data_IF_555174288000
#
_entry.id   IF_555174288000
#
_cell.length_a   1.000
_cell.length_b   1.000
_cell.length_c   1.000
_cell.angle_alpha   90.00
_cell.angle_beta   90.00
_cell.angle_gamma   90.00
#
_symmetry.space_group_name_H-M   'P 1'
#
loop_
_entity.id
_entity.type
_entity.pdbx_description
1 polymer ?
#
# COMPACT_ATOMS: atom_id res chain seq x y z
N UNK A 1 -12.12 -11.92 2.79
CA UNK A 1 -11.55 -10.86 1.89
C UNK A 1 -12.79 -10.75 1.00
N UNK A 2 -13.54 -9.01 1.16
CA UNK A 2 -15.00 -8.92 0.52
C UNK A 2 -14.55 -7.43 -0.07
N UNK A 3 -15.41 -7.22 -1.03
CA UNK A 3 -15.90 -5.67 -1.91
C UNK A 3 -16.07 -4.88 -0.75
N UNK A 4 -15.46 -4.13 0.14
CA UNK A 4 -15.91 -3.00 1.09
C UNK A 4 -15.68 -1.85 0.53
N UNK A 5 -16.82 -0.60 1.18
CA UNK A 5 -16.50 0.77 0.56
C UNK A 5 -15.15 1.25 0.99
N UNK A 6 -14.96 2.40 0.11
CA UNK A 6 -13.60 2.77 0.10
C UNK A 6 -14.13 4.45 0.33
N UNK A 7 -14.02 4.75 1.25
CA UNK A 7 -14.59 5.78 2.32
C UNK A 7 -13.60 7.08 1.71
N UNK A 8 -13.95 8.42 1.90
CA UNK A 8 -13.25 9.50 2.15
C UNK A 8 -12.25 9.33 3.81
N UNK A 9 -12.41 8.86 4.75
CA UNK A 9 -12.10 8.91 5.76
C UNK A 9 -10.50 7.91 5.49
N UNK A 10 -10.73 6.75 4.50
CA UNK A 10 -10.08 5.56 4.39
C UNK A 10 -9.16 6.16 3.38
N UNK A 11 -9.40 6.88 2.54
CA UNK A 11 -8.27 8.30 1.39
C UNK A 11 -7.48 8.34 2.28
N UNK A 12 -8.37 9.36 3.27
CA UNK A 12 -7.75 10.07 4.37
C UNK A 12 -6.35 9.73 5.03
N UNK A 13 -6.89 8.60 5.40
CA UNK A 13 -5.68 7.79 6.68
C UNK A 13 -4.83 6.91 5.98
N UNK A 14 -4.70 6.44 4.73
CA UNK A 14 -3.93 5.71 3.66
C UNK A 14 -2.61 6.08 3.49
N UNK A 15 -2.31 7.52 3.39
CA UNK A 15 -1.10 8.09 3.00
C UNK A 15 -0.61 8.30 4.52
N UNK A 16 -1.10 8.45 5.25
CA UNK A 16 -0.50 8.48 6.84
C UNK A 16 0.18 7.17 7.24
N UNK A 17 -0.39 6.56 6.87
CA UNK A 17 -0.05 4.75 7.06
C UNK A 17 1.13 4.63 6.10
N UNK A 18 1.08 4.94 4.91
CA UNK A 18 2.10 4.75 3.91
C UNK A 18 3.60 5.66 4.08
N UNK A 19 3.51 6.88 4.58
CA UNK A 19 4.45 7.16 5.22
C UNK A 19 5.58 7.09 6.32
N UNK A 20 4.96 5.81 6.75
CA UNK A 20 5.48 5.12 8.15
C UNK A 20 6.78 4.18 7.97
N UNK A 21 7.55 4.39 8.45
CA UNK A 21 8.93 3.84 8.06
C UNK A 21 9.15 1.89 8.03
N UNK A 22 7.89 1.73 8.77
CA UNK A 22 7.64 -0.03 8.79
C UNK A 22 6.96 -0.42 7.74
N UNK A 23 6.51 0.39 6.91
CA UNK A 23 5.70 0.06 5.36
C UNK A 23 7.04 0.25 4.21
N UNK A 24 7.85 -0.62 4.50
CA UNK A 24 8.41 -1.13 3.24
C UNK A 24 8.22 -0.70 1.23
N UNK A 25 6.73 -1.03 1.80
CA UNK A 25 6.08 -1.30 0.17
C UNK A 25 4.50 -1.01 0.25
N UNK A 26 3.66 0.01 -0.34
CA UNK A 26 2.59 -0.23 0.42
C UNK A 26 1.40 -1.37 -0.28
N UNK A 27 1.99 -2.54 -0.80
CA UNK A 27 1.64 -3.34 -1.13
C UNK A 27 1.48 -4.65 -0.48
N UNK A 28 2.35 -4.54 1.14
CA UNK A 28 2.29 -5.22 1.80
C UNK A 28 1.25 -4.78 2.76
N UNK A 29 -0.02 -5.72 2.54
CA UNK A 29 -1.06 -4.86 3.35
C UNK A 29 -1.04 -5.48 4.50
N UNK A 30 -0.02 -6.18 5.00
CA UNK A 30 0.25 -6.97 6.63
C UNK A 30 0.92 -5.93 7.43
N UNK A 31 2.32 -5.01 7.23
CA UNK A 31 2.87 -3.78 7.07
C UNK A 31 1.47 -3.01 7.52
N UNK A 32 0.89 -2.60 5.92
CA UNK A 32 -0.19 -1.16 6.35
C UNK A 32 -0.88 -1.46 7.58
N UNK A 33 -1.59 -2.43 7.32
CA UNK A 33 -2.50 -3.05 8.94
C UNK A 33 -2.06 -3.20 9.96
N UNK A 34 -0.83 -3.11 10.06
CA UNK A 34 0.11 -2.96 11.42
C UNK A 34 0.70 -1.88 11.70
N UNK A 35 0.80 -0.75 10.83
CA UNK A 35 1.00 0.38 11.47
C UNK A 35 -0.41 1.28 11.25
N UNK A 36 -1.60 0.98 10.83
CA UNK A 36 -2.91 1.69 10.68
C UNK A 36 -3.56 1.21 12.15
N UNK A 37 -2.96 0.18 12.86
CA UNK A 37 -3.09 -0.49 14.39
C UNK A 37 -2.26 0.77 15.24
N UNK A 38 -1.21 0.55 14.93
CA UNK A 38 -0.05 1.12 16.34
C UNK A 38 -0.51 3.16 15.70
N UNK A 39 -0.83 3.64 14.86
CA UNK A 39 -1.34 5.20 14.69
C UNK A 39 -2.95 5.30 14.83
N UNK A 40 -3.55 3.89 15.50
CA UNK A 40 -5.25 4.17 16.03
C UNK A 40 -5.85 5.34 14.62
N UNK A 41 -5.28 4.60 13.32
CA UNK A 41 -5.85 4.41 12.30
C UNK A 41 -7.56 3.25 12.41
N UNK A 42 -8.50 3.19 13.01
CA UNK A 42 -8.90 2.04 12.96
C UNK A 42 -10.14 1.64 11.98
N UNK A 43 -10.59 2.62 10.79
CA UNK A 43 -11.56 2.33 10.00
C UNK A 43 -10.44 2.20 8.96
N UNK A 44 -9.07 2.22 8.57
CA UNK A 44 -7.83 1.88 7.47
C UNK A 44 -7.55 0.58 8.12
N UNK A 45 -7.58 -0.03 9.14
CA UNK A 45 -7.35 -1.46 9.65
C UNK A 45 -7.95 -2.17 9.13
N UNK A 46 -9.49 -1.57 9.79
CA UNK A 46 -10.61 -2.66 9.69
C UNK A 46 -10.61 -2.91 7.97
N UNK A 47 -10.33 -1.94 6.94
CA UNK A 47 -10.40 -1.48 5.47
C UNK A 47 -9.29 -3.10 5.00
N UNK A 48 -8.02 -2.32 5.18
CA UNK A 48 -6.87 -3.65 4.93
C UNK A 48 -7.16 -5.03 5.41
N UNK A 49 -7.72 -5.08 6.64
CA UNK A 49 -7.91 -6.61 6.64
C UNK A 49 -8.51 -7.17 6.11
N UNK A 50 -10.18 -6.48 5.83
CA UNK A 50 -11.72 -7.10 5.29
C UNK A 50 -11.80 -6.77 3.70
N UNK A 51 -11.00 -5.71 3.12
CA UNK A 51 -10.73 -5.63 1.29
C UNK A 51 -10.46 -6.83 0.44
N UNK A 52 -10.95 -7.10 -0.29
CA UNK A 52 -10.29 -8.00 -1.51
C UNK A 52 -8.56 -7.10 -2.24
N UNK A 53 -7.96 -7.80 -2.71
CA UNK A 53 -6.89 -7.38 -3.48
C UNK A 53 -7.01 -5.79 -4.63
N UNK A 54 -8.33 -6.27 -5.02
CA UNK A 54 -8.67 -5.60 -6.12
C UNK A 54 -9.24 -3.91 -5.36
N UNK A 55 -10.03 -4.89 -4.64
CA UNK A 55 -10.35 -2.91 -3.82
C UNK A 55 -9.28 -2.37 -3.08
N UNK A 56 -8.59 -2.80 -2.31
CA UNK A 56 -7.73 -2.28 -1.56
C UNK A 56 -6.14 -1.38 -2.54
N UNK A 57 -6.02 -2.32 -3.96
CA UNK A 57 -5.54 -1.49 -4.93
C UNK A 57 -6.44 -0.17 -5.50
N UNK A 58 -6.92 -0.25 -5.78
CA UNK A 58 -7.75 0.90 -6.07
C UNK A 58 -7.96 1.96 -5.05
N UNK A 59 -8.09 1.52 -3.79
CA UNK A 59 -7.86 2.72 -2.42
C UNK A 59 -6.46 3.70 -2.93
N UNK A 60 -5.36 2.44 -3.37
CA UNK A 60 -3.90 2.66 -3.31
C UNK A 60 -3.73 3.98 -4.82
N UNK A 61 -4.46 3.52 -6.05
CA UNK A 61 -4.67 4.36 -7.26
C UNK A 61 -5.34 5.86 -6.47
N UNK A 62 -6.48 5.61 -5.94
CA UNK A 62 -6.94 6.79 -5.77
C UNK A 62 -6.31 8.01 -4.83
N UNK A 63 -5.44 7.26 -3.56
CA UNK A 63 -4.61 8.53 -3.22
C UNK A 63 -2.97 8.50 -3.52
N UNK A 64 -3.18 7.85 -5.77
CA UNK A 64 -2.03 8.59 -6.14
C UNK A 64 -0.93 7.32 -5.97
N UNK A 65 -0.99 6.42 -5.34
CA UNK A 65 0.07 5.33 -5.28
C UNK A 65 -0.33 4.39 -6.26
N UNK A 66 0.52 4.39 -7.10
CA UNK A 66 0.28 3.45 -8.39
C UNK A 66 1.19 1.87 -7.83
N UNK A 67 0.39 0.91 -7.98
CA UNK A 67 0.69 -0.27 -7.31
C UNK A 67 1.82 -1.01 -9.14
N UNK A 68 2.64 -0.97 -8.89
CA UNK A 68 3.42 -1.76 -9.68
C UNK A 68 3.57 -3.26 -9.59
N UNK A 69 3.03 -4.03 -10.10
CA UNK A 69 3.68 -5.58 -9.50
C UNK A 69 5.24 -5.23 -10.30
N UNK A 70 5.72 -5.58 -9.28
CA UNK A 70 7.13 -5.64 -9.44
C UNK A 70 8.27 -4.62 -9.22
N UNK A 71 8.67 -4.88 -7.66
CA UNK A 71 10.28 -4.11 -7.44
C UNK A 71 11.30 -5.44 -7.41
N UNK A 72 11.41 -6.16 -8.05
CA UNK A 72 12.26 -7.30 -7.97
C UNK A 72 13.45 -6.61 -8.36
N UNK A 73 14.40 -6.34 -7.74
CA UNK A 73 15.73 -5.98 -8.41
C UNK A 73 15.88 -4.48 -9.38
N UNK A 74 15.95 -3.36 -8.74
CA UNK A 74 16.39 -2.41 -9.39
C UNK A 74 18.44 -2.71 -9.52
N UNK A 75 18.10 -3.86 -9.81
CA UNK A 75 19.59 -4.24 -10.71
C UNK A 75 19.96 -3.84 -11.82
N UNK A 76 19.88 -2.69 -11.96
CA UNK A 76 20.39 -2.58 -13.39
C UNK A 76 21.36 -2.65 -13.98
N UNK A 77 21.02 -4.23 -14.71
CA UNK A 77 21.94 -4.28 -15.74
C UNK A 77 22.60 -3.46 -16.40
N UNK A 78 23.84 -2.17 -16.20
CA UNK A 78 24.68 -1.15 -17.13
C UNK A 78 24.97 -2.08 -17.88
N UNK A 79 24.14 -1.44 -19.16
CA UNK A 79 24.88 -1.70 -20.46
C UNK A 79 26.10 -1.04 -20.93
N UNK A 80 27.12 -1.19 -20.38
CA UNK A 80 28.12 -0.76 -20.49
C UNK A 80 29.24 -1.38 -20.65
N UNK A 81 29.12 -2.30 -22.00
CA UNK A 81 30.11 -2.98 -22.43
C UNK A 81 30.96 -1.79 -23.60
N UNK A 82 32.04 -1.23 -22.46
CA UNK A 82 33.79 -0.85 -22.90
C UNK A 82 34.77 -1.86 -22.41
N UNK A 83 35.19 -2.41 -23.59
CA UNK A 83 36.37 -3.29 -23.16
C UNK A 83 36.56 -4.26 -24.20
#
# INVERSE_FOLDING_TARGET
MNRVPITDEILAQLPRALDHDEVDHPLNRGAVQYVAWELELEALAEFVGEADASTYYEALRQVGVEPRPGGENEGGLDPELDG
#
